data_IF_050818125265
#
_entry.id   IF_050818125265
#
_cell.length_a   1.000
_cell.length_b   1.000
_cell.length_c   1.000
_cell.angle_alpha   90.00
_cell.angle_beta   90.00
_cell.angle_gamma   90.00
#
_symmetry.space_group_name_H-M   'P 1'
#
loop_
_entity.id
_entity.type
_entity.pdbx_description
1 polymer ?
#
# COMPACT_ATOMS: atom_id res chain seq x y z
N UNK A 1 59.83 38.15 -47.31
CA UNK A 1 58.81 38.26 -46.06
C UNK A 1 57.58 37.60 -46.37
N UNK A 2 56.71 36.62 -45.66
CA UNK A 2 56.10 35.78 -46.44
C UNK A 2 55.17 36.16 -45.32
N UNK A 3 53.57 37.12 -45.59
CA UNK A 3 52.17 37.25 -44.89
C UNK A 3 51.06 36.57 -45.39
N UNK A 4 51.23 35.72 -44.45
CA UNK A 4 49.81 34.83 -44.49
C UNK A 4 49.35 34.70 -43.05
N UNK A 5 48.52 35.78 -42.96
CA UNK A 5 47.43 35.25 -41.77
C UNK A 5 46.58 36.48 -41.25
N UNK A 6 45.26 36.62 -42.06
CA UNK A 6 44.05 36.87 -41.78
C UNK A 6 43.01 35.89 -41.52
N UNK A 7 43.14 34.72 -42.40
CA UNK A 7 42.04 34.03 -42.61
C UNK A 7 41.51 33.17 -41.56
N UNK A 8 42.32 32.50 -40.70
CA UNK A 8 42.31 31.77 -39.62
C UNK A 8 40.99 32.08 -38.58
N UNK A 9 41.65 33.25 -38.10
CA UNK A 9 40.88 34.35 -37.85
C UNK A 9 39.09 34.74 -37.38
N UNK A 10 39.25 34.95 -38.63
CA UNK A 10 37.55 35.03 -38.89
C UNK A 10 36.89 33.78 -39.03
N UNK A 11 37.44 32.44 -39.55
CA UNK A 11 36.75 31.36 -39.49
C UNK A 11 36.50 30.86 -38.35
N UNK A 12 37.29 31.11 -37.25
CA UNK A 12 37.24 30.70 -35.82
C UNK A 12 35.83 31.46 -35.00
N UNK A 13 35.80 32.91 -35.05
CA UNK A 13 34.39 33.44 -35.10
C UNK A 13 33.54 33.48 -35.03
N UNK A 14 33.17 32.62 -37.06
CA UNK A 14 31.76 32.39 -37.22
C UNK A 14 31.43 31.09 -37.03
N UNK A 15 33.02 29.67 -36.62
CA UNK A 15 32.13 28.55 -36.18
C UNK A 15 31.86 28.89 -34.89
N UNK A 16 32.46 29.52 -33.87
CA UNK A 16 31.96 29.81 -32.35
C UNK A 16 30.57 30.27 -32.36
N UNK A 17 30.24 31.53 -33.05
CA UNK A 17 28.78 32.10 -33.59
C UNK A 17 28.30 31.38 -33.48
N UNK A 18 28.13 30.28 -34.76
CA UNK A 18 27.51 29.12 -35.19
C UNK A 18 27.40 28.12 -34.05
N UNK A 19 27.93 27.78 -33.37
CA UNK A 19 27.82 26.53 -31.95
C UNK A 19 27.06 27.28 -31.05
N UNK A 20 27.47 28.54 -30.65
CA UNK A 20 26.07 29.33 -29.88
C UNK A 20 24.83 29.69 -30.20
N UNK A 21 24.81 29.74 -31.52
CA UNK A 21 23.50 29.60 -32.08
C UNK A 21 22.74 28.25 -32.55
N UNK A 22 23.67 27.21 -32.22
CA UNK A 22 23.05 25.93 -32.87
C UNK A 22 22.53 25.47 -31.07
N UNK A 23 23.90 25.59 -29.94
CA UNK A 23 23.10 25.45 -28.50
C UNK A 23 22.03 26.02 -28.19
N UNK A 24 21.32 27.22 -29.00
CA UNK A 24 20.26 28.25 -28.46
C UNK A 24 19.47 27.43 -28.82
N UNK A 25 19.37 27.15 -30.28
CA UNK A 25 18.24 26.33 -30.80
C UNK A 25 17.55 25.23 -29.80
N UNK A 26 18.84 24.12 -29.37
CA UNK A 26 18.28 23.17 -28.73
C UNK A 26 17.74 23.37 -27.54
N UNK A 27 17.82 24.63 -27.05
CA UNK A 27 17.70 24.81 -25.36
C UNK A 27 16.25 25.97 -25.92
N UNK A 28 15.71 26.58 -26.61
CA UNK A 28 14.89 27.24 -27.07
C UNK A 28 13.40 26.60 -27.70
N UNK A 29 13.78 25.21 -28.31
CA UNK A 29 12.56 24.58 -28.40
C UNK A 29 12.00 23.98 -27.37
N UNK A 30 11.40 23.64 -26.85
CA UNK A 30 10.09 22.84 -25.84
C UNK A 30 10.83 21.56 -25.62
N UNK A 31 11.90 20.50 -25.17
CA UNK A 31 11.88 19.29 -25.46
C UNK A 31 10.76 18.19 -24.90
N UNK A 32 10.66 17.74 -25.68
CA UNK A 32 9.10 16.85 -25.95
C UNK A 32 9.27 16.11 -24.50
N UNK A 33 10.56 15.39 -23.51
CA UNK A 33 10.27 14.94 -22.34
C UNK A 33 10.14 16.22 -21.51
N UNK A 34 10.87 17.37 -21.34
CA UNK A 34 10.20 18.22 -21.60
C UNK A 34 8.57 18.51 -21.18
N UNK A 35 7.98 18.56 -22.13
CA UNK A 35 6.17 18.35 -21.92
C UNK A 35 5.54 17.27 -21.54
N UNK A 36 6.16 16.64 -21.55
CA UNK A 36 5.39 15.23 -20.88
C UNK A 36 5.35 15.26 -19.60
N UNK A 37 6.33 15.40 -18.96
CA UNK A 37 6.96 15.67 -17.81
C UNK A 37 5.74 16.77 -16.51
N UNK A 38 5.78 17.69 -17.69
CA UNK A 38 4.83 18.59 -17.29
C UNK A 38 3.10 18.52 -17.31
N UNK A 39 3.32 17.57 -18.47
CA UNK A 39 1.55 17.36 -18.55
C UNK A 39 1.25 15.78 -17.41
N UNK A 40 2.31 15.23 -17.13
CA UNK A 40 2.34 13.69 -15.99
C UNK A 40 1.75 14.59 -14.47
N UNK A 41 2.50 16.04 -14.39
CA UNK A 41 2.99 16.41 -12.90
C UNK A 41 1.48 17.26 -12.99
N UNK A 42 0.74 17.62 -14.34
CA UNK A 42 -1.09 18.41 -13.93
C UNK A 42 -1.51 17.37 -14.17
N UNK A 43 -1.61 15.96 -14.75
CA UNK A 43 -2.66 14.94 -14.39
C UNK A 43 -2.58 14.57 -12.89
N UNK A 44 -1.15 13.99 -12.53
CA UNK A 44 -1.32 13.52 -11.48
C UNK A 44 -1.79 14.76 -10.35
N UNK A 45 -1.73 15.99 -10.32
CA UNK A 45 -2.41 16.80 -9.42
C UNK A 45 -3.61 16.89 -9.20
N UNK A 46 -4.29 16.72 -10.60
CA UNK A 46 -5.47 16.51 -10.86
C UNK A 46 -6.47 15.26 -9.66
N UNK A 47 -5.41 13.84 -10.63
CA UNK A 47 -6.18 12.71 -9.96
C UNK A 47 -5.41 12.62 -8.63
N UNK A 48 -4.88 13.09 -7.81
CA UNK A 48 -4.38 13.30 -6.49
C UNK A 48 -5.66 14.01 -5.54
N UNK A 49 -5.80 14.93 -6.28
CA UNK A 49 -7.02 15.67 -5.60
C UNK A 49 -8.47 15.16 -5.77
N UNK A 50 -8.96 14.63 -6.72
CA UNK A 50 -9.63 13.84 -6.77
C UNK A 50 -9.73 12.62 -5.72
N UNK A 51 -8.74 11.67 -5.27
CA UNK A 51 -8.15 10.55 -4.85
C UNK A 51 -8.72 11.02 -3.07
N UNK A 52 -7.87 12.31 -3.02
CA UNK A 52 -8.35 12.96 -1.80
C UNK A 52 -9.62 13.58 -1.03
N UNK A 53 -10.16 13.99 -2.43
CA UNK A 53 -11.64 13.72 -2.00
C UNK A 53 -12.39 12.71 -1.89
N UNK A 54 -12.41 11.67 -2.72
CA UNK A 54 -12.87 10.33 -1.82
C UNK A 54 -12.95 9.82 -0.75
N UNK A 55 -11.04 10.05 -0.35
CA UNK A 55 -10.86 9.82 1.03
C UNK A 55 -11.59 9.87 2.06
N UNK A 56 -11.44 11.67 1.68
CA UNK A 56 -12.16 12.31 3.37
C UNK A 56 -13.61 11.95 2.88
N UNK A 57 -14.46 12.10 1.43
CA UNK A 57 -15.81 13.11 1.46
C UNK A 57 -16.50 11.14 1.71
N UNK A 58 -16.09 10.09 0.95
CA UNK A 58 -16.85 9.02 0.50
C UNK A 58 -16.49 7.57 1.75
N UNK A 59 -15.46 7.89 2.03
CA UNK A 59 -14.49 6.77 2.76
C UNK A 59 -15.45 6.49 4.04
N UNK A 60 -15.21 8.24 4.81
CA UNK A 60 -15.92 7.91 6.02
C UNK A 60 -17.22 7.47 5.95
N UNK A 61 -18.06 8.10 5.85
CA UNK A 61 -19.29 7.88 6.12
C UNK A 61 -19.31 6.05 5.38
N UNK A 62 -18.52 5.52 3.93
CA UNK A 62 -19.18 4.14 4.13
C UNK A 62 -18.75 3.01 5.03
N UNK A 63 -17.61 3.71 6.21
CA UNK A 63 -16.39 2.88 7.20
C UNK A 63 -18.00 3.10 8.36
N UNK A 64 -18.34 4.54 8.69
CA UNK A 64 -19.43 4.04 9.48
C UNK A 64 -20.80 3.52 9.60
N UNK A 65 -20.82 3.56 8.60
CA UNK A 65 -22.24 2.67 7.93
C UNK A 65 -22.05 1.30 8.23
N UNK A 66 -20.93 0.86 7.62
CA UNK A 66 -20.05 -0.56 7.76
C UNK A 66 -19.78 -0.89 9.42
N UNK A 67 -19.15 0.01 9.86
CA UNK A 67 -18.53 0.17 11.56
C UNK A 67 -20.39 -0.02 12.27
N UNK A 68 -21.16 0.45 11.77
CA UNK A 68 -22.49 0.43 12.72
C UNK A 68 -22.77 -1.01 12.30
N UNK A 69 -22.88 -1.57 11.29
CA UNK A 69 -23.20 -3.04 10.76
C UNK A 69 -22.70 -3.64 11.71
N UNK A 70 -21.28 -3.91 11.41
CA UNK A 70 -20.12 -4.61 12.68
C UNK A 70 -20.57 -4.40 14.47
N UNK A 71 -21.39 -3.43 14.37
CA UNK A 71 -21.31 -3.25 15.90
C UNK A 71 -22.46 -3.97 16.57
N UNK A 72 -23.90 -3.46 15.07
CA UNK A 72 -24.83 -4.33 15.82
C UNK A 72 -24.96 -6.14 15.79
N UNK A 73 -23.84 -7.19 14.46
CA UNK A 73 -23.39 -8.12 14.35
C UNK A 73 -22.57 -8.88 15.55
N UNK A 74 -21.75 -7.95 15.66
CA UNK A 74 -20.76 -8.38 17.41
C UNK A 74 -21.63 -8.52 18.44
N UNK A 75 -22.52 -7.76 18.92
CA UNK A 75 -23.56 -7.33 20.09
C UNK A 75 -24.46 -9.09 19.79
N UNK A 76 -25.01 -9.14 19.01
CA UNK A 76 -25.86 -10.27 18.65
C UNK A 76 -25.03 -11.48 18.46
N UNK A 77 -23.80 -11.80 18.37
CA UNK A 77 -22.74 -12.57 18.43
C UNK A 77 -22.76 -13.30 19.71
N UNK A 78 -22.27 -11.88 20.81
CA UNK A 78 -21.86 -12.12 21.96
C UNK A 78 -23.24 -12.51 23.02
N UNK A 79 -24.40 -12.11 22.35
CA UNK A 79 -25.71 -12.39 23.22
C UNK A 79 -26.32 -13.93 22.73
N UNK A 80 -25.76 -14.69 21.62
CA UNK A 80 -26.26 -15.58 21.49
C UNK A 80 -25.01 -16.61 21.97
N UNK A 81 -23.75 -16.24 21.87
CA UNK A 81 -22.59 -16.57 22.97
C UNK A 81 -22.74 -16.79 24.39
N UNK A 82 -23.85 -16.04 25.12
CA UNK A 82 -24.15 -16.53 25.98
C UNK A 82 -25.07 -17.31 26.42
N UNK A 83 -25.95 -17.43 25.98
CA UNK A 83 -27.26 -18.32 25.60
C UNK A 83 -26.16 -20.17 25.56
N UNK A 84 -25.12 -19.89 24.71
CA UNK A 84 -24.59 -20.98 24.59
C UNK A 84 -24.22 -22.10 25.72
N UNK A 85 -24.60 -23.55 25.49
CA UNK A 85 -23.90 -23.89 27.23
C UNK A 85 -21.95 -23.99 27.38
N UNK A 86 -21.96 -24.08 28.77
CA UNK A 86 -19.86 -24.02 29.22
C UNK A 86 -19.36 -24.74 28.48
N UNK A 87 -18.50 -24.28 27.99
CA UNK A 87 -17.22 -24.83 27.26
C UNK A 87 -16.99 -26.63 27.36
N UNK A 88 -17.01 -26.77 28.75
CA UNK A 88 -16.41 -27.87 28.49
C UNK A 88 -17.89 -28.96 29.06
N UNK A 89 -18.55 -28.32 29.21
CA UNK A 89 -20.20 -29.06 28.55
C UNK A 89 -19.87 -29.32 27.26
N UNK A 90 -19.53 -28.70 26.05
CA UNK A 90 -19.76 -28.88 24.53
C UNK A 90 -18.92 -30.29 24.39
N UNK A 91 -19.76 -30.78 23.18
CA UNK A 91 -18.71 -31.85 22.50
C UNK A 91 -17.90 -31.48 21.75
N UNK A 92 -16.51 -32.09 22.38
CA UNK A 92 -15.69 -32.01 21.25
C UNK A 92 -15.40 -33.26 20.72
N UNK A 93 -14.98 -33.15 19.56
CA UNK A 93 -14.95 -34.22 18.31
C UNK A 93 -13.25 -34.69 18.48
N UNK A 94 -13.16 -36.16 17.77
CA UNK A 94 -11.60 -36.70 17.61
C UNK A 94 -10.98 -35.97 16.68
N UNK A 95 -11.87 -35.11 16.11
CA UNK A 95 -11.38 -34.23 14.63
C UNK A 95 -10.58 -32.63 15.04
N UNK A 96 -11.33 -32.31 16.39
CA UNK A 96 -10.56 -31.12 16.73
C UNK A 96 -9.99 -31.31 18.10
N UNK A 97 -9.18 -29.98 18.08
CA UNK A 97 -7.59 -29.71 18.91
C UNK A 97 -6.62 -30.80 18.47
N UNK A 98 -6.38 -31.55 17.52
CA UNK A 98 -5.60 -32.73 17.73
C UNK A 98 -4.34 -31.74 17.70
N UNK A 99 -3.49 -32.40 18.63
CA UNK A 99 -1.87 -31.98 19.36
C UNK A 99 -0.87 -33.59 18.73
N UNK A 100 -0.35 -33.63 17.47
CA UNK A 100 0.38 -34.81 17.28
C UNK A 100 1.79 -34.38 17.82
N UNK A 101 1.99 -33.16 17.61
CA UNK A 101 3.57 -32.23 18.56
C UNK A 101 3.00 -31.06 19.50
N UNK A 102 3.45 -30.73 20.63
CA UNK A 102 3.45 -29.93 21.70
C UNK A 102 3.69 -28.50 20.44
N UNK A 103 2.90 -27.34 20.65
CA UNK A 103 3.48 -26.07 19.81
C UNK A 103 4.87 -25.78 20.49
N UNK A 104 6.12 -25.19 20.20
CA UNK A 104 7.32 -25.24 20.59
C UNK A 104 7.30 -23.62 21.91
N UNK A 105 6.15 -23.29 22.44
CA UNK A 105 5.62 -21.80 23.08
C UNK A 105 4.80 -22.30 24.14
N UNK A 106 4.70 -21.40 24.89
CA UNK A 106 3.68 -21.64 25.94
C UNK A 106 3.18 -22.86 27.08
N UNK A 107 2.63 -23.12 26.77
CA UNK A 107 2.33 -24.66 27.24
C UNK A 107 1.89 -25.75 26.37
N UNK A 108 2.51 -25.45 25.35
CA UNK A 108 2.29 -26.22 24.44
C UNK A 108 1.01 -26.96 23.45
N UNK A 109 0.13 -26.37 23.95
CA UNK A 109 -1.34 -26.93 23.58
C UNK A 109 -2.03 -25.56 23.27
N UNK A 110 -1.84 -24.79 23.47
CA UNK A 110 -2.64 -23.23 22.86
C UNK A 110 -2.23 -22.45 21.43
N UNK A 111 -2.98 -22.48 20.62
CA UNK A 111 -2.50 -21.63 19.44
C UNK A 111 -1.91 -19.88 19.69
N UNK A 112 -1.14 -19.22 19.01
CA UNK A 112 -1.02 -18.17 19.46
C UNK A 112 -1.98 -17.24 18.92
N UNK A 113 -3.50 -17.25 18.69
CA UNK A 113 -4.65 -16.66 19.10
C UNK A 113 -5.56 -17.24 19.70
N UNK A 114 -4.99 -18.12 20.78
CA UNK A 114 -6.28 -19.07 21.83
C UNK A 114 -6.81 -17.98 22.86
N UNK A 115 -8.24 -17.88 22.69
CA UNK A 115 -8.92 -17.51 23.90
C UNK A 115 -9.35 -18.29 24.60
N UNK A 116 -9.25 -18.12 25.92
CA UNK A 116 -9.90 -19.38 26.45
C UNK A 116 -11.42 -19.23 26.83
N UNK A 117 -12.23 -17.79 26.31
CA UNK A 117 -13.51 -17.46 26.49
C UNK A 117 -14.34 -18.36 25.50
N UNK A 118 -13.58 -18.55 24.36
CA UNK A 118 -14.34 -19.09 23.31
C UNK A 118 -13.53 -20.44 22.90
N UNK A 119 -12.44 -21.18 23.40
CA UNK A 119 -11.47 -22.25 23.07
C UNK A 119 -11.24 -23.11 24.16
N UNK A 120 -11.79 -24.29 23.95
CA UNK A 120 -11.14 -25.31 25.51
C UNK A 120 -10.77 -26.23 24.55
N UNK A 121 -9.84 -27.10 25.22
CA UNK A 121 -9.34 -28.21 24.98
C UNK A 121 -9.03 -29.49 26.31
N UNK A 122 -10.29 -30.36 26.00
CA UNK A 122 -10.25 -31.40 27.12
C UNK A 122 -9.26 -32.28 26.34
N UNK A 123 -7.81 -32.51 27.30
CA UNK A 123 -7.04 -33.80 27.50
C UNK A 123 -6.93 -34.98 27.18
N UNK A 124 -7.73 -34.91 28.48
CA UNK A 124 -9.00 -35.94 29.34
C UNK A 124 -9.63 -37.26 28.02
N UNK A 125 -9.95 -36.60 27.35
CA UNK A 125 -10.88 -36.82 26.30
C UNK A 125 -10.01 -37.44 24.95
N UNK A 126 -9.32 -38.43 25.48
CA UNK A 126 -8.36 -39.46 24.58
C UNK A 126 -9.86 -40.14 23.38
N UNK A 127 -9.43 -39.51 22.54
CA UNK A 127 -9.80 -40.61 21.29
C UNK A 127 -10.45 -42.18 21.45
#
# INVERSE_FOLDING_TARGET
MIAQRPIARAALRFTAQARAQAQRRFASTENAFAAERRHVKEHAKATTELWRKISIYTVPPALLLAGLNAYNLWNEHWEHWSHMPPLEERVEYPYQNIRTKNFPFGNGDETAFWNSDVNYHNKDKTT
#
